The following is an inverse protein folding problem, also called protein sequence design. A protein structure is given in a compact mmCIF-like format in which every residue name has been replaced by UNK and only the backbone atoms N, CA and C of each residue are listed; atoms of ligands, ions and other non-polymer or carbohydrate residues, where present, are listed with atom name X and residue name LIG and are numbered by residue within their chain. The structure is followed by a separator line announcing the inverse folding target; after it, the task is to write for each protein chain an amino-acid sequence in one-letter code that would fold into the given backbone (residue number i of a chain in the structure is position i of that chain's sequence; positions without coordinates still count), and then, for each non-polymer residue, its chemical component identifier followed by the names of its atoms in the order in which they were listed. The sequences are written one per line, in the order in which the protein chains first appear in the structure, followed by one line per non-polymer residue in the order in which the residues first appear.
data_IF_611571805326
#
_entry.id   IF_611571805326
#
_cell.length_a   1.000
_cell.length_b   1.000
_cell.length_c   1.000
_cell.angle_alpha   90.00
_cell.angle_beta   90.00
_cell.angle_gamma   90.00
#
_symmetry.space_group_name_H-M   'P 1'
#
loop_
_entity.id
_entity.type
_entity.pdbx_description
1 polymer ?
#
# COMPACT_ATOMS: atom_id res chain seq x y z
N UNK A 1 -5.32 -35.28 7.46
CA UNK A 1 -6.39 -34.22 7.27
C UNK A 1 -5.77 -33.04 6.86
N UNK A 2 -6.67 -31.86 5.99
CA UNK A 2 -6.52 -31.48 5.45
C UNK A 2 -6.07 -30.31 6.22
N UNK A 3 -5.11 -29.34 5.93
CA UNK A 3 -4.70 -27.93 6.96
C UNK A 3 -5.84 -26.99 6.54
N UNK A 4 -6.47 -26.06 7.60
CA UNK A 4 -7.66 -25.43 7.63
C UNK A 4 -7.00 -23.72 6.98
N UNK A 5 -7.95 -23.26 6.50
CA UNK A 5 -8.10 -22.39 5.82
C UNK A 5 -7.11 -21.26 6.79
N UNK A 6 -6.61 -20.01 6.74
CA UNK A 6 -6.18 -19.16 7.84
C UNK A 6 -7.89 -17.75 7.77
N UNK A 7 -7.50 -17.04 8.52
CA UNK A 7 -8.82 -16.48 8.82
C UNK A 7 -8.13 -14.94 8.62
N UNK A 8 -9.10 -13.91 8.34
CA UNK A 8 -8.63 -12.29 8.04
C UNK A 8 -9.19 -11.57 8.93
N UNK A 9 -8.14 -10.94 9.81
CA UNK A 9 -8.92 -10.04 11.02
C UNK A 9 -8.54 -8.65 10.80
N UNK A 10 -9.70 -8.10 10.41
CA UNK A 10 -9.90 -6.19 9.73
C UNK A 10 -8.77 -5.51 10.81
N UNK A 11 -7.89 -4.94 10.75
CA UNK A 11 -6.42 -4.24 11.30
C UNK A 11 -6.52 -2.90 11.58
N UNK A 12 -6.36 -2.36 9.74
CA UNK A 12 -5.64 -0.93 9.88
C UNK A 12 -7.04 -0.59 9.16
N UNK A 13 -6.95 0.26 8.59
CA UNK A 13 -7.80 1.32 7.17
C UNK A 13 -6.47 2.35 7.43
N UNK A 14 -6.39 2.82 5.95
CA UNK A 14 -5.35 3.83 5.93
C UNK A 14 -5.69 4.67 4.56
N UNK A 15 -5.11 5.89 4.82
CA UNK A 15 -5.70 6.69 3.40
C UNK A 15 -4.41 7.52 3.58
N UNK A 16 -4.16 7.17 2.29
CA UNK A 16 -2.29 7.41 1.66
C UNK A 16 -2.63 8.94 0.18
N UNK A 17 -1.97 10.02 0.54
CA UNK A 17 -1.96 10.97 0.09
C UNK A 17 -0.67 11.05 -1.14
N UNK A 18 -1.33 11.33 -2.07
CA UNK A 18 0.12 11.13 -2.74
C UNK A 18 0.22 12.07 -4.18
N UNK A 19 1.46 12.37 -4.08
CA UNK A 19 1.60 13.64 -5.19
C UNK A 19 1.57 13.40 -6.66
N UNK A 20 2.16 14.09 -7.95
CA UNK A 20 1.82 13.62 -8.67
C UNK A 20 3.40 12.37 -9.72
N UNK A 21 2.99 11.48 -10.20
CA UNK A 21 4.33 10.69 -10.96
C UNK A 21 5.41 11.01 -10.89
N UNK A 22 6.67 10.72 -10.65
CA UNK A 22 7.94 10.89 -11.09
C UNK A 22 7.86 10.08 -12.22
N UNK A 23 8.14 10.26 -13.31
CA UNK A 23 8.32 9.09 -14.59
C UNK A 23 10.08 8.85 -15.34
N UNK A 24 10.25 7.23 -15.06
CA UNK A 24 11.63 7.56 -15.46
C UNK A 24 11.48 6.61 -16.59
N UNK A 25 10.05 6.55 -17.43
CA UNK A 25 9.65 5.73 -18.66
C UNK A 25 10.10 4.54 -18.68
N UNK A 26 10.34 3.87 -19.67
CA UNK A 26 10.34 2.30 -20.27
C UNK A 26 12.18 2.24 -19.77
N UNK A 27 11.97 1.06 -18.78
CA UNK A 27 13.27 0.23 -18.35
C UNK A 27 13.52 -0.64 -18.67
N UNK A 28 15.07 -0.83 -18.80
CA UNK A 28 15.82 -2.77 -19.23
C UNK A 28 17.15 -2.83 -18.64
N UNK A 29 16.57 -3.94 -17.48
CA UNK A 29 17.81 -4.24 -16.88
C UNK A 29 17.72 -6.06 -16.75
N UNK A 30 18.72 -6.61 -15.89
CA UNK A 30 18.57 -7.91 -16.03
C UNK A 30 17.58 -8.56 -15.68
N UNK A 31 17.03 -7.81 -15.05
CA UNK A 31 15.75 -8.76 -14.22
C UNK A 31 14.38 -7.87 -14.30
N UNK A 32 14.31 -6.66 -15.26
CA UNK A 32 13.63 -6.22 -14.92
C UNK A 32 13.19 -5.36 -16.42
N UNK A 33 11.32 -5.44 -16.91
CA UNK A 33 11.41 -4.61 -17.73
C UNK A 33 9.79 -3.80 -17.92
N UNK A 34 9.60 -2.99 -18.48
CA UNK A 34 8.39 -1.98 -18.53
C UNK A 34 8.61 -0.93 -18.07
N UNK A 35 7.87 -0.12 -17.32
CA UNK A 35 7.39 1.59 -17.39
C UNK A 35 7.94 1.81 -15.88
N UNK A 36 9.19 2.12 -15.04
CA UNK A 36 9.20 2.48 -13.90
C UNK A 36 8.88 3.71 -13.82
N UNK A 37 8.09 4.08 -12.52
CA UNK A 37 7.39 5.01 -11.93
C UNK A 37 7.73 5.73 -10.58
N UNK A 38 7.59 6.93 -9.64
CA UNK A 38 8.00 6.62 -8.51
C UNK A 38 6.91 7.71 -7.97
N UNK A 39 5.93 7.14 -7.00
CA UNK A 39 4.84 7.95 -6.92
C UNK A 39 5.31 8.33 -5.46
N UNK A 40 5.69 9.91 -5.24
CA UNK A 40 5.50 10.58 -4.01
C UNK A 40 4.53 10.62 -2.66
N UNK A 41 4.84 9.77 -1.56
CA UNK A 41 3.99 9.73 -0.52
C UNK A 41 3.84 10.89 0.51
N UNK A 42 3.16 11.87 0.74
CA UNK A 42 2.89 13.34 0.95
C UNK A 42 2.18 13.75 2.32
N UNK A 43 1.27 12.54 2.57
CA UNK A 43 1.05 12.44 4.01
C UNK A 43 -0.32 11.12 3.86
N UNK A 44 -0.99 11.41 5.08
CA UNK A 44 -1.89 10.20 5.19
C UNK A 44 -2.38 10.21 6.46
N UNK A 45 -3.16 9.35 6.83
CA UNK A 45 -4.24 8.58 8.17
C UNK A 45 -4.07 7.09 8.17
N UNK A 46 -3.99 6.84 9.88
CA UNK A 46 -3.94 5.44 9.68
C UNK A 46 -4.77 5.41 10.72
N UNK A 47 -6.01 4.09 11.17
CA UNK A 47 -6.56 3.93 11.95
C UNK A 47 -7.32 2.89 12.38
N UNK A 48 -7.30 2.44 13.56
CA UNK A 48 -7.80 1.09 13.62
C UNK A 48 -6.96 0.85 14.91
N UNK A 49 -6.81 -0.80 14.95
CA UNK A 49 -5.36 -0.92 16.28
C UNK A 49 -4.79 0.02 16.56
N UNK A 50 -3.85 0.37 15.63
CA UNK A 50 -3.01 1.70 15.72
C UNK A 50 -3.76 3.07 14.77
N UNK A 51 -3.94 3.85 16.06
CA UNK A 51 -4.38 5.47 14.93
C UNK A 51 -2.83 6.21 15.23
N UNK A 52 -3.13 7.57 14.23
CA UNK A 52 -1.82 8.10 13.47
C UNK A 52 -1.83 8.69 12.51
N UNK A 53 -0.50 8.94 11.49
CA UNK A 53 -0.34 9.87 10.32
C UNK A 53 0.63 8.79 9.40
N UNK A 54 0.32 9.31 8.57
CA UNK A 54 1.56 8.78 7.53
C UNK A 54 2.20 10.08 7.56
N UNK A 55 3.72 9.78 7.55
CA UNK A 55 4.54 11.08 7.58
C UNK A 55 4.94 11.01 5.82
N UNK A 56 5.12 12.74 5.61
CA UNK A 56 6.02 12.84 4.30
C UNK A 56 7.12 12.43 4.52
N UNK A 57 7.41 11.66 3.02
CA UNK A 57 9.27 11.19 2.84
C UNK A 57 9.22 10.05 2.34
N UNK A 58 8.42 9.08 2.37
CA UNK A 58 8.04 7.66 1.41
C UNK A 58 7.35 7.85 0.11
N UNK A 59 7.04 6.86 -0.46
CA UNK A 59 7.29 6.28 -2.13
C UNK A 59 6.84 5.27 -2.56
N UNK A 60 5.76 4.93 -3.85
CA UNK A 60 5.92 3.99 -3.82
C UNK A 60 6.61 3.54 -5.82
N UNK A 61 7.47 3.05 -5.02
CA UNK A 61 8.52 2.54 -6.40
C UNK A 61 7.80 1.43 -7.85
N UNK A 62 6.41 1.60 -8.52
CA UNK A 62 5.82 1.15 -9.05
C UNK A 62 6.28 0.71 -10.77
N UNK A 63 6.16 -0.42 -10.96
CA UNK A 63 6.61 -0.82 -11.92
C UNK A 63 5.68 -1.40 -12.96
N UNK A 64 5.34 -1.01 -13.62
CA UNK A 64 4.24 -1.15 -14.78
C UNK A 64 4.49 -1.72 -15.70
N UNK A 65 4.38 -2.98 -15.21
CA UNK A 65 4.47 -4.63 -16.55
C UNK A 65 3.75 -4.76 -17.80
N UNK A 66 2.47 -4.31 -17.76
CA UNK A 66 1.33 -3.92 -18.62
C UNK A 66 0.50 -3.23 -18.99
N UNK A 67 0.51 -2.84 -20.29
CA UNK A 67 -1.13 -1.68 -20.44
C UNK A 67 -2.24 -2.20 -19.01
N UNK A 68 -2.22 -3.13 -18.13
CA UNK A 68 -3.04 -3.72 -17.56
C UNK A 68 -3.11 -4.09 -16.05
N UNK A 69 -1.48 -3.60 -16.07
CA UNK A 69 -0.67 -4.70 -14.52
C UNK A 69 0.41 -3.37 -13.71
N UNK A 70 0.73 -3.69 -12.82
CA UNK A 70 0.99 -3.26 -12.09
C UNK A 70 2.08 -3.63 -10.97
N UNK A 71 3.26 -3.89 -10.79
CA UNK A 71 3.94 -4.22 -9.88
C UNK A 71 3.86 -2.89 -8.30
N UNK A 72 3.49 -2.80 -7.39
CA UNK A 72 3.87 -1.68 -6.32
C UNK A 72 4.77 -2.18 -5.42
N UNK A 73 5.47 -1.28 -4.70
CA UNK A 73 6.53 -1.30 -3.40
C UNK A 73 6.46 0.10 -2.87
N UNK A 74 5.58 -0.12 -1.98
CA UNK A 74 5.35 1.46 -1.12
C UNK A 74 5.94 1.16 0.08
N UNK A 75 7.13 2.41 0.22
CA UNK A 75 8.03 2.37 1.38
C UNK A 75 7.86 3.76 2.02
N UNK A 76 6.93 3.71 3.37
CA UNK A 76 6.68 4.78 4.29
C UNK A 76 6.87 4.80 5.79
N UNK A 77 6.49 6.19 6.28
CA UNK A 77 6.94 6.00 7.85
C UNK A 77 5.29 6.60 8.31
N UNK A 78 4.99 5.61 8.96
CA UNK A 78 3.58 6.01 10.50
C UNK A 78 4.29 6.98 11.69
N UNK A 79 3.84 7.77 11.98
CA UNK A 79 3.72 8.63 13.38
C UNK A 79 2.74 8.34 14.21
N UNK A 80 2.59 7.55 15.31
CA UNK A 80 1.18 7.29 15.98
C UNK A 80 1.31 8.20 17.15
N UNK A 81 0.00 8.69 17.21
CA UNK A 81 -0.77 9.21 18.51
C UNK A 81 -1.40 8.77 19.71
N UNK A 82 -1.86 7.71 19.78
CA UNK A 82 -1.89 6.65 20.95
C UNK A 82 -1.31 6.95 21.84
N UNK A 83 -2.15 7.25 23.33
CA UNK A 83 -1.23 7.32 24.25
C UNK A 83 -0.19 5.98 24.95
N UNK A 84 -0.43 4.92 24.61
CA UNK A 84 -0.13 3.46 24.90
C UNK A 84 1.99 3.63 24.60
N UNK A 85 1.83 4.56 23.21
CA UNK A 85 2.85 4.42 22.30
C UNK A 85 3.01 5.76 21.47
N UNK A 86 2.49 7.12 22.16
CA UNK A 86 2.27 8.00 21.23
C UNK A 86 4.09 8.53 20.88
N UNK A 87 3.68 9.12 19.67
CA UNK A 87 5.35 9.65 18.92
C UNK A 87 6.21 8.16 18.29
N UNK A 88 5.38 7.12 19.06
CA UNK A 88 6.60 5.73 17.97
C UNK A 88 5.76 5.60 16.14
N UNK A 89 6.80 4.80 15.88
CA UNK A 89 6.88 4.88 14.85
C UNK A 89 6.89 3.58 14.30
N UNK A 90 6.39 3.73 12.31
CA UNK A 90 6.03 2.18 12.04
C UNK A 90 6.74 2.62 10.76
N UNK A 91 7.37 2.01 10.05
CA UNK A 91 8.32 1.73 8.76
C UNK A 91 6.73 0.87 8.30
N UNK A 92 6.43 0.99 7.02
CA UNK A 92 5.98 -0.07 6.18
C UNK A 92 6.34 -0.17 4.99
N UNK A 93 6.81 -1.37 4.62
CA UNK A 93 7.07 -1.30 3.37
C UNK A 93 6.08 -2.52 2.89
N UNK A 94 4.75 -2.30 1.91
CA UNK A 94 3.93 -2.54 1.33
C UNK A 94 4.09 -2.69 -0.22
N UNK A 95 4.36 -4.49 -0.14
CA UNK A 95 4.23 -4.77 -2.08
C UNK A 95 2.98 -4.91 -2.57
N UNK A 96 2.00 -4.81 -3.48
CA UNK A 96 0.96 -4.47 -4.19
C UNK A 96 0.66 -5.24 -5.66
N UNK A 97 -0.06 -5.55 -6.11
CA UNK A 97 -0.36 -6.28 -7.38
C UNK A 97 -1.38 -5.19 -7.55
N UNK A 98 -1.51 -4.52 -8.65
CA UNK A 98 -2.62 -3.92 -9.55
C UNK A 98 -3.07 -4.02 -10.72
N UNK A 99 -4.27 -4.65 -10.95
CA UNK A 99 -4.47 -5.20 -12.58
C UNK A 99 -6.06 -5.07 -12.69
N UNK A 100 -6.39 -4.81 -13.89
CA UNK A 100 -7.95 -4.46 -14.19
C UNK A 100 -7.62 -4.66 -15.66
N UNK A 101 -9.11 -4.36 -15.88
CA UNK A 101 -9.40 -4.56 -17.47
C UNK A 101 -8.34 -3.56 -18.55
N UNK A 102 -8.22 -3.58 -20.01
CA UNK A 102 -7.61 -2.30 -20.12
C UNK A 102 -8.66 -0.62 -20.00
N UNK A 103 -10.25 -1.05 -20.27
CA UNK A 103 -10.83 -0.30 -20.19
C UNK A 103 -10.68 0.70 -18.55
N UNK A 104 -10.82 -0.25 -18.13
CA UNK A 104 -10.72 0.34 -16.17
C UNK A 104 -9.48 1.15 -16.09
N UNK A 105 -8.39 0.48 -16.71
CA UNK A 105 -6.84 0.87 -15.84
C UNK A 105 -6.70 2.40 -16.59
N UNK A 106 -7.17 2.23 -18.15
CA UNK A 106 -7.28 3.36 -18.87
C UNK A 106 -8.10 4.72 -18.08
N UNK A 107 -9.16 4.13 -17.52
CA UNK A 107 -10.01 5.49 -16.68
C UNK A 107 -9.32 6.33 -15.45
N UNK A 108 -8.75 4.80 -14.98
CA UNK A 108 -7.73 5.28 -13.69
C UNK A 108 -6.47 6.21 -14.23
N UNK A 109 -5.91 5.87 -15.30
CA UNK A 109 -4.74 7.15 -16.24
C UNK A 109 -5.18 8.30 -16.18
N UNK A 110 -6.85 7.79 -16.54
CA UNK A 110 -7.02 9.68 -16.91
C UNK A 110 -7.80 10.04 -15.17
N UNK A 111 -7.71 9.49 -14.51
CA UNK A 111 -7.78 9.97 -13.23
C UNK A 111 -9.58 9.76 -12.76
N UNK A 112 -10.38 9.37 -14.07
CA UNK A 112 -11.71 9.29 -14.03
C UNK A 112 -12.08 8.30 -12.43
N UNK A 113 -13.19 8.23 -12.14
CA UNK A 113 -13.49 7.32 -11.02
C UNK A 113 -13.92 5.69 -11.47
N UNK A 114 -13.45 5.12 -10.67
CA UNK A 114 -13.50 3.17 -10.84
C UNK A 114 -14.05 2.61 -10.01
N UNK A 115 -15.06 2.09 -10.07
CA UNK A 115 -15.18 0.88 -8.68
C UNK A 115 -14.00 0.25 -8.53
N UNK A 116 -13.70 0.30 -7.11
CA UNK A 116 -12.34 -0.06 -6.27
C UNK A 116 -12.83 -2.03 -6.87
N UNK A 117 -13.88 -2.02 -6.67
CA UNK A 117 -14.38 -3.74 -7.05
C UNK A 117 -13.94 -4.24 -8.17
N UNK A 118 -14.04 -3.18 -9.49
CA UNK A 118 -13.60 -3.84 -10.95
C UNK A 118 -12.18 -3.85 -10.70
N UNK A 119 -10.75 -3.03 -9.82
CA UNK A 119 -9.51 -3.57 -9.52
C UNK A 119 -9.13 -4.54 -8.84
N UNK A 120 -8.45 -5.59 -9.26
CA UNK A 120 -7.57 -6.20 -8.60
C UNK A 120 -6.58 -5.74 -7.76
N UNK A 121 -7.28 -5.15 -6.69
CA UNK A 121 -5.50 -4.23 -6.02
C UNK A 121 -5.65 -4.72 -4.36
N UNK A 122 -4.52 -5.70 -4.37
CA UNK A 122 -4.22 -6.37 -3.30
C UNK A 122 -2.59 -6.40 -2.95
N UNK A 123 -2.57 -6.17 -1.85
CA UNK A 123 -1.17 -6.00 -1.12
C UNK A 123 -0.64 -6.49 0.53
N UNK A 124 0.75 -7.11 0.59
CA UNK A 124 1.42 -7.58 1.52
C UNK A 124 2.28 -6.77 2.45
N UNK A 125 1.70 -5.35 3.16
CA UNK A 125 2.31 -5.18 4.03
C UNK A 125 3.12 -5.66 4.86
N UNK A 126 4.69 -5.15 5.32
CA UNK A 126 5.98 -5.59 6.15
C UNK A 126 5.74 -4.48 7.26
N UNK A 127 5.98 -4.60 8.61
CA UNK A 127 6.01 -3.90 9.38
C UNK A 127 7.48 -3.56 10.28
N UNK A 128 8.14 -2.26 10.52
CA UNK A 128 9.21 -2.24 11.81
C UNK A 128 9.03 -1.41 12.60
N UNK A 129 8.75 -1.39 13.60
CA UNK A 129 8.79 -0.54 14.40
C UNK A 129 9.28 -0.02 15.91
N UNK A 130 9.22 1.06 16.46
CA UNK A 130 10.43 1.84 17.00
C UNK A 130 9.64 1.82 18.79
N UNK A 131 9.03 0.67 19.10
CA UNK A 131 8.37 1.23 20.10
C UNK A 131 7.66 -0.55 20.84
N UNK A 132 8.31 -0.99 21.95
CA UNK A 132 8.05 -2.79 22.24
C UNK A 132 6.64 -3.16 22.36
N UNK A 133 5.87 -2.23 22.58
CA UNK A 133 4.06 -2.48 22.33
C UNK A 133 3.65 -2.97 21.36
N UNK A 134 4.47 -2.57 19.74
CA UNK A 134 3.75 -3.00 18.79
C UNK A 134 4.63 -3.91 17.84
N UNK A 135 5.30 -4.85 18.73
CA UNK A 135 6.09 -6.07 18.25
C UNK A 135 5.32 -7.08 17.66
N UNK A 136 3.77 -7.10 18.37
CA UNK A 136 2.96 -7.79 17.73
C UNK A 136 2.48 -7.60 15.92
N UNK A 137 2.87 -6.66 15.53
CA UNK A 137 2.60 -5.92 14.18
C UNK A 137 3.91 -6.80 13.33
N UNK A 138 4.96 -7.55 13.68
CA UNK A 138 6.32 -8.27 13.33
C UNK A 138 6.07 -9.51 12.81
N UNK A 139 4.71 -10.05 14.08
CA UNK A 139 4.83 -11.38 14.12
C UNK A 139 3.24 -12.10 13.90
N UNK A 140 2.92 -11.50 12.63
CA UNK A 140 1.86 -11.68 11.76
C UNK A 140 2.01 -11.59 10.13
N UNK A 141 1.63 -12.12 9.05
CA UNK A 141 1.47 -12.04 8.24
C UNK A 141 0.36 -11.09 7.76
N UNK A 142 0.52 -10.09 7.28
CA UNK A 142 -0.67 -9.49 6.79
C UNK A 142 -1.03 -8.96 5.26
N UNK A 143 -2.19 -8.74 4.83
CA UNK A 143 -2.72 -8.89 3.27
C UNK A 143 -3.34 -7.51 4.00
N UNK A 144 -4.33 -6.98 2.31
CA UNK A 144 -4.73 -5.92 2.43
C UNK A 144 -5.57 -5.75 0.85
N UNK A 145 -6.56 -5.03 0.53
CA UNK A 145 -7.25 -3.96 -0.29
C UNK A 145 -6.62 -3.04 -0.52
N UNK A 146 -6.81 -2.53 -2.00
CA UNK A 146 -6.44 -0.96 -1.72
C UNK A 146 -7.48 -0.35 -3.32
N UNK A 147 -7.99 0.82 -3.01
CA UNK A 147 -8.45 1.32 -3.82
C UNK A 147 -7.85 2.60 -4.49
N UNK A 148 -7.41 2.96 -5.68
CA UNK A 148 -6.55 4.38 -6.04
C UNK A 148 -7.58 5.60 -6.68
N UNK A 149 -7.45 6.35 -5.95
CA UNK A 149 -7.95 7.45 -6.60
C UNK A 149 -7.05 8.72 -6.92
N UNK A 150 -7.58 9.97 -7.50
CA UNK A 150 -6.47 10.94 -8.14
C UNK A 150 -5.28 11.23 -7.21
N UNK A 151 -5.33 11.74 -5.97
CA UNK A 151 -4.99 12.48 -5.16
C UNK A 151 -4.18 11.49 -4.05
N UNK A 152 -4.86 10.31 -3.60
CA UNK A 152 -4.65 9.20 -2.32
C UNK A 152 -4.90 7.76 -2.98
N UNK A 153 -4.39 7.02 -2.03
CA UNK A 153 -4.73 5.81 -2.00
C UNK A 153 -5.38 5.16 -0.78
N UNK A 154 -6.48 4.30 -0.91
CA UNK A 154 -7.43 3.96 0.28
C UNK A 154 -7.05 2.52 0.33
N UNK A 155 -6.52 2.17 1.22
CA UNK A 155 -6.34 0.36 2.05
C UNK A 155 -6.98 -0.33 3.01
N UNK A 156 -7.09 -1.09 3.42
CA UNK A 156 -7.79 -1.71 4.06
C UNK A 156 -7.11 -3.17 5.04
N UNK A 157 -6.03 -3.08 5.97
CA UNK A 157 -5.45 -4.23 5.93
C UNK A 157 -5.76 -5.12 6.97
N UNK A 158 -5.35 -6.33 6.66
CA UNK A 158 -6.09 -7.60 7.45
C UNK A 158 -4.79 -8.57 8.12
N UNK A 159 -4.93 -8.73 9.36
CA UNK A 159 -3.91 -9.33 10.04
C UNK A 159 -4.82 -11.01 9.65
N UNK A 160 -3.33 -12.06 8.76
CA UNK A 160 -3.81 -13.47 8.76
C UNK A 160 -3.66 -13.91 10.46
N UNK A 161 -4.61 -14.84 10.50
CA UNK A 161 -4.77 -15.77 11.90
C UNK A 161 -4.58 -17.29 11.76
#
# INVERSE_FOLDING_TARGET
MPLPAPTLEPTLDLTVFVAAPIEAGEITGLNSRGKRRIIPITGGAVSGAINGRVLPGGADFQLVVSDTCADLDARYLLQLDDPDWAGAHVFVQNRALRRGSPEDIAKLVRGEPVDPAAIYFRCAPTFEVSHPALVWMTQSLFIGTGARFPDRVEMRFFRVA
#
